data_IF_043367863465
#
_entry.id   IF_043367863465
#
_cell.length_a   1.000
_cell.length_b   1.000
_cell.length_c   1.000
_cell.angle_alpha   90.00
_cell.angle_beta   90.00
_cell.angle_gamma   90.00
#
_symmetry.space_group_name_H-M   'P 1'
#
loop_
_entity.id
_entity.type
_entity.pdbx_description
1 polymer ?
#
# COMPACT_ATOMS: atom_id res chain seq x y z
N UNK A 1 25.22 15.15 -15.47
CA UNK A 1 24.73 14.56 -14.39
C UNK A 1 24.01 15.35 -13.49
N UNK A 2 22.60 15.64 -12.89
CA UNK A 2 22.25 16.63 -11.95
C UNK A 2 22.36 15.18 -10.70
N UNK A 3 22.62 15.63 -9.42
CA UNK A 3 22.50 14.54 -8.16
C UNK A 3 21.06 15.01 -8.16
N UNK A 4 20.53 14.18 -8.11
CA UNK A 4 19.01 14.75 -7.38
C UNK A 4 18.88 13.77 -6.07
N UNK A 5 18.96 14.86 -5.15
CA UNK A 5 18.97 13.35 -4.27
C UNK A 5 17.63 13.22 -3.68
N UNK A 6 17.61 12.23 -3.36
CA UNK A 6 16.19 11.18 -3.74
C UNK A 6 15.40 11.54 -2.26
N UNK A 7 14.08 11.42 -2.83
CA UNK A 7 13.14 12.65 -1.65
C UNK A 7 13.06 11.72 -0.49
N UNK A 8 12.15 12.04 0.69
CA UNK A 8 11.67 10.51 1.63
C UNK A 8 10.91 9.61 0.94
N UNK A 9 10.10 10.00 0.18
CA UNK A 9 9.55 8.78 -0.54
C UNK A 9 10.37 8.35 -1.44
N UNK A 10 11.00 8.70 -2.07
CA UNK A 10 12.26 7.76 -2.88
C UNK A 10 13.37 6.77 -2.06
N UNK A 11 13.51 7.36 -0.54
CA UNK A 11 14.29 6.67 0.32
C UNK A 11 12.91 5.31 0.58
N UNK A 12 11.97 5.64 1.15
CA UNK A 12 11.08 4.61 1.40
C UNK A 12 10.84 3.79 0.01
N UNK A 13 10.45 4.26 -1.00
CA UNK A 13 10.54 2.94 -2.42
C UNK A 13 12.01 2.40 -2.31
N UNK A 14 13.12 2.62 -1.85
CA UNK A 14 14.41 1.88 -2.11
C UNK A 14 14.68 1.25 -1.15
N UNK A 15 14.10 1.16 0.06
CA UNK A 15 13.91 0.53 1.39
C UNK A 15 13.25 -0.53 1.13
N UNK A 16 12.01 -0.51 0.40
CA UNK A 16 10.96 -1.86 0.62
C UNK A 16 11.39 -2.37 -0.52
N UNK A 17 12.25 -1.92 -1.50
CA UNK A 17 12.83 -2.46 -2.47
C UNK A 17 13.82 -3.74 -1.95
N UNK A 18 14.39 -2.94 -1.30
CA UNK A 18 15.67 -3.95 -0.42
C UNK A 18 15.13 -4.89 0.49
N UNK A 19 14.01 -4.41 1.13
CA UNK A 19 13.24 -5.05 2.22
C UNK A 19 12.93 -6.70 1.68
N UNK A 20 12.07 -6.67 0.56
CA UNK A 20 11.99 -6.97 -0.41
C UNK A 20 12.78 -8.01 -1.86
N UNK A 21 13.70 -7.64 -1.60
CA UNK A 21 14.68 -8.32 -2.78
C UNK A 21 14.65 -7.98 -4.12
N UNK A 22 13.87 -7.24 -4.45
CA UNK A 22 13.31 -6.89 -5.54
C UNK A 22 14.16 -5.66 -6.86
N UNK A 23 13.85 -6.20 -7.87
CA UNK A 23 14.70 -4.82 -8.55
C UNK A 23 14.03 -4.20 -8.94
N UNK A 24 14.51 -3.11 -9.67
CA UNK A 24 14.10 -1.91 -10.35
C UNK A 24 12.97 -2.17 -10.97
N UNK A 25 13.51 -3.81 -11.97
CA UNK A 25 12.64 -4.18 -13.23
C UNK A 25 11.40 -4.83 -12.24
N UNK A 26 11.86 -5.66 -11.47
CA UNK A 26 10.66 -6.48 -10.83
C UNK A 26 9.56 -5.63 -9.78
N UNK A 27 9.75 -4.74 -9.53
CA UNK A 27 8.73 -3.37 -8.84
C UNK A 27 8.06 -2.91 -9.68
N UNK A 28 8.68 -2.43 -10.83
CA UNK A 28 8.31 -1.55 -11.87
C UNK A 28 6.37 -2.26 -12.80
N UNK A 29 7.80 -3.68 -12.59
CA UNK A 29 6.55 -4.67 -13.25
C UNK A 29 4.92 -5.59 -12.37
N UNK A 30 5.62 -5.51 -10.74
CA UNK A 30 4.66 -5.74 -10.08
C UNK A 30 3.63 -4.69 -9.94
N UNK A 31 4.35 -3.59 -10.03
CA UNK A 31 2.99 -2.09 -9.93
C UNK A 31 2.64 -1.37 -10.99
N UNK A 32 2.47 -2.32 -12.35
CA UNK A 32 2.31 -1.98 -13.38
C UNK A 32 2.46 -0.49 -13.78
N UNK A 33 3.97 -0.51 -13.95
CA UNK A 33 4.29 1.03 -14.30
C UNK A 33 6.06 0.81 -14.65
N UNK A 34 6.27 1.72 -15.79
CA UNK A 34 7.77 1.81 -16.17
C UNK A 34 8.69 2.18 -15.39
N UNK A 35 9.57 1.54 -15.83
CA UNK A 35 10.94 1.02 -14.82
C UNK A 35 11.65 2.47 -14.67
N UNK A 36 11.61 3.68 -16.02
CA UNK A 36 11.89 4.60 -16.53
C UNK A 36 11.40 5.77 -15.52
N UNK A 37 9.88 5.33 -15.12
CA UNK A 37 8.93 6.34 -13.84
C UNK A 37 9.70 5.98 -12.59
N UNK A 38 9.76 4.76 -12.40
CA UNK A 38 9.71 4.47 -10.79
C UNK A 38 11.60 5.06 -10.22
N UNK A 39 12.64 4.84 -11.51
CA UNK A 39 13.44 5.46 -11.19
C UNK A 39 13.43 6.80 -10.72
N UNK A 40 12.73 7.18 -12.01
CA UNK A 40 12.72 8.61 -11.54
C UNK A 40 11.82 9.55 -10.57
N UNK A 41 11.29 8.38 -9.63
CA UNK A 41 10.40 9.13 -8.85
C UNK A 41 11.38 8.36 -7.61
N UNK A 42 12.09 7.51 -7.54
CA UNK A 42 13.12 7.34 -6.52
C UNK A 42 14.23 8.31 -6.56
N UNK A 43 14.40 8.73 -7.69
CA UNK A 43 15.83 9.67 -7.44
C UNK A 43 15.42 10.88 -6.82
N UNK A 44 13.67 11.27 -6.73
CA UNK A 44 13.08 12.68 -6.77
C UNK A 44 13.34 13.69 -8.07
N UNK A 45 13.43 12.91 -9.05
CA UNK A 45 13.78 13.80 -10.77
C UNK A 45 12.35 14.11 -11.04
N UNK A 46 11.54 13.14 -10.47
CA UNK A 46 9.89 13.18 -11.05
C UNK A 46 8.66 13.25 -10.15
N UNK A 47 7.87 13.89 -10.03
CA UNK A 47 6.43 13.59 -8.88
C UNK A 47 5.97 12.37 -8.82
N UNK A 48 5.37 12.23 -7.65
CA UNK A 48 4.55 11.15 -7.13
C UNK A 48 3.48 11.36 -8.25
N UNK A 49 3.04 9.92 -9.08
CA UNK A 49 1.80 9.70 -9.70
C UNK A 49 0.64 9.71 -8.73
N UNK A 50 -0.66 10.03 -8.65
CA UNK A 50 -1.73 10.11 -7.71
C UNK A 50 -1.78 8.69 -7.58
N UNK A 51 -1.43 7.70 -8.24
CA UNK A 51 -2.24 5.99 -7.92
C UNK A 51 -1.19 5.15 -7.48
N UNK A 52 0.46 5.76 -7.31
CA UNK A 52 1.76 5.03 -7.02
C UNK A 52 1.56 4.34 -5.84
N UNK A 53 1.47 5.17 -4.73
CA UNK A 53 1.47 5.18 -3.30
C UNK A 53 0.06 3.93 -2.75
N UNK A 54 -1.13 4.32 -3.74
CA UNK A 54 -2.15 2.86 -3.30
C UNK A 54 -2.35 1.76 -3.62
N UNK A 55 -1.35 1.52 -5.21
CA UNK A 55 -0.22 0.57 -5.72
C UNK A 55 0.18 0.00 -4.95
N UNK A 56 1.25 0.56 -4.16
CA UNK A 56 2.37 -0.09 -2.99
C UNK A 56 1.83 -0.54 -2.18
N UNK A 57 0.86 0.42 -1.73
CA UNK A 57 0.15 -0.57 -0.36
C UNK A 57 -1.03 -1.58 -0.82
N UNK A 58 -1.27 -1.73 -2.03
CA UNK A 58 -1.73 -3.36 -1.98
C UNK A 58 -1.17 -4.17 -2.56
N UNK A 59 -0.64 -3.63 -3.14
CA UNK A 59 0.60 -5.15 -3.98
C UNK A 59 1.59 -5.41 -2.95
N UNK A 60 2.37 -4.61 -2.46
CA UNK A 60 3.01 -5.18 -1.40
C UNK A 60 2.39 -5.85 0.54
N UNK A 61 1.19 -5.43 0.13
CA UNK A 61 0.21 -5.43 1.56
C UNK A 61 1.17 -5.00 3.16
N UNK A 62 1.01 -3.52 2.25
CA UNK A 62 1.96 -2.94 3.84
C UNK A 62 0.44 -2.72 5.02
N UNK A 63 1.58 -3.46 6.08
CA UNK A 63 1.08 -2.72 7.29
C UNK A 63 0.55 -1.64 7.89
N UNK A 64 -0.13 -1.47 9.18
CA UNK A 64 -0.67 0.02 9.24
C UNK A 64 0.90 1.06 9.44
N UNK A 65 1.89 0.81 9.84
CA UNK A 65 2.83 1.35 10.37
C UNK A 65 4.14 1.24 9.12
N UNK A 66 3.83 0.42 8.20
CA UNK A 66 4.64 0.60 7.01
C UNK A 66 3.78 1.74 6.02
N UNK A 67 2.27 1.72 6.00
CA UNK A 67 1.40 2.42 5.17
C UNK A 67 1.43 4.23 6.04
N UNK A 68 1.43 3.69 7.09
CA UNK A 68 1.52 5.58 8.31
C UNK A 68 3.28 6.08 7.46
N UNK A 69 4.17 5.25 7.32
CA UNK A 69 5.51 5.36 6.87
C UNK A 69 5.18 5.79 5.36
N UNK A 70 5.06 5.42 4.81
CA UNK A 70 4.40 5.79 3.77
C UNK A 70 3.73 7.18 3.36
N UNK A 71 2.93 7.22 3.99
CA UNK A 71 1.95 8.61 4.18
C UNK A 71 3.14 9.89 4.73
N UNK A 72 3.55 9.65 5.37
CA UNK A 72 4.48 10.23 5.89
C UNK A 72 5.84 10.80 4.97
N UNK A 73 6.51 9.77 4.28
CA UNK A 73 7.40 10.15 3.37
C UNK A 73 6.89 10.97 2.35
N UNK A 74 5.06 10.56 1.63
CA UNK A 74 4.28 11.55 0.29
C UNK A 74 4.45 12.51 1.32
N UNK A 75 4.08 13.00 2.29
CA UNK A 75 3.74 14.69 3.24
C UNK A 75 5.23 14.86 3.20
N UNK A 76 6.04 14.42 3.67
CA UNK A 76 7.35 15.12 3.37
C UNK A 76 7.79 15.72 1.89
N UNK A 77 7.57 14.91 0.96
CA UNK A 77 8.02 14.75 0.15
C UNK A 77 7.01 16.57 -0.92
N UNK A 78 8.02 17.49 -1.47
CA UNK A 78 7.47 18.65 -2.02
C UNK A 78 6.52 18.08 -3.24
N UNK A 79 4.88 18.31 -2.80
CA UNK A 79 3.99 18.32 -4.61
C UNK A 79 3.44 19.62 -5.02
N UNK A 80 4.09 19.86 -6.10
CA UNK A 80 3.32 20.87 -6.73
C UNK A 80 1.67 21.22 -7.03
N UNK A 81 1.15 19.96 -6.97
CA UNK A 81 -0.41 19.82 -7.12
C UNK A 81 -0.83 18.55 -6.90
N UNK A 82 -1.95 18.15 -6.47
CA UNK A 82 -2.35 16.86 -5.92
C UNK A 82 -3.62 16.63 -6.87
N UNK A 83 -3.61 15.59 -7.58
CA UNK A 83 -4.95 15.50 -8.49
C UNK A 83 -5.96 14.49 -8.29
N UNK A 84 -7.14 14.91 -8.60
CA UNK A 84 -8.04 13.61 -8.12
C UNK A 84 -8.65 13.09 -9.32
N UNK A 85 -8.76 11.87 -9.91
CA UNK A 85 -8.79 11.73 -11.16
C UNK A 85 -10.81 11.39 -11.08
N UNK A 86 -11.68 12.24 -11.58
CA UNK A 86 -13.17 12.07 -11.03
C UNK A 86 -14.04 10.92 -12.21
N UNK A 87 -13.52 10.62 -13.17
CA UNK A 87 -13.90 9.54 -14.37
C UNK A 87 -14.33 8.56 -13.61
N UNK A 88 -13.95 7.49 -12.34
CA UNK A 88 -14.46 6.52 -11.65
C UNK A 88 -15.83 7.48 -10.95
N UNK A 89 -16.23 8.66 -10.91
CA UNK A 89 -17.09 8.81 -9.81
C UNK A 89 -18.08 9.66 -10.56
N UNK A 90 -18.64 9.36 -12.38
CA UNK A 90 -19.26 10.42 -13.26
C UNK A 90 -20.71 10.41 -12.56
N UNK A 91 -21.14 9.72 -12.02
CA UNK A 91 -22.73 9.44 -11.30
C UNK A 91 -22.88 9.67 -9.89
N UNK A 92 -21.56 9.76 -9.50
CA UNK A 92 -21.29 10.54 -7.98
C UNK A 92 -21.37 11.80 -8.15
N UNK A 93 -22.43 12.61 -7.83
CA UNK A 93 -22.45 14.28 -7.74
C UNK A 93 -22.13 14.24 -5.95
N UNK A 94 -22.18 13.53 -5.19
CA UNK A 94 -21.86 14.16 -3.83
C UNK A 94 -20.30 13.99 -3.62
N UNK A 95 -19.41 13.03 -4.40
CA UNK A 95 -18.36 13.00 -4.36
C UNK A 95 -17.91 14.17 -5.10
N UNK A 96 -18.20 14.28 -6.67
CA UNK A 96 -18.29 15.64 -7.38
C UNK A 96 -18.19 17.08 -6.29
N UNK A 97 -19.14 17.33 -5.94
CA UNK A 97 -19.14 18.32 -4.56
C UNK A 97 -18.31 18.82 -3.49
N UNK A 98 -18.48 17.26 -2.83
CA UNK A 98 -17.48 17.44 -1.82
C UNK A 98 -16.27 18.01 -2.30
N UNK A 99 -15.60 17.21 -3.47
CA UNK A 99 -14.20 17.56 -3.75
C UNK A 99 -13.94 18.62 -4.36
N UNK A 100 -15.01 19.19 -4.85
CA UNK A 100 -14.63 20.59 -5.03
C UNK A 100 -14.41 21.30 -4.07
N UNK A 101 -15.56 21.48 -3.25
CA UNK A 101 -15.33 22.26 -1.85
C UNK A 101 -14.17 22.02 -0.51
N UNK A 102 -14.21 20.97 -0.84
CA UNK A 102 -12.55 20.63 -0.68
C UNK A 102 -11.78 20.85 -0.98
N UNK A 103 -11.20 21.39 -2.14
CA UNK A 103 -10.42 21.75 -3.33
C UNK A 103 -9.98 23.31 -3.16
N UNK A 104 -11.40 23.84 -2.65
CA UNK A 104 -11.31 25.52 -2.79
C UNK A 104 -11.51 25.95 -1.31
N UNK A 105 -12.08 25.19 0.00
CA UNK A 105 -12.65 25.21 1.10
C UNK A 105 -11.24 25.31 2.30
N UNK A 106 -10.62 23.80 1.85
CA UNK A 106 -9.10 23.53 2.83
C UNK A 106 -8.17 24.56 3.05
N UNK A 107 -7.99 25.16 2.06
CA UNK A 107 -7.05 26.63 1.84
C UNK A 107 -7.29 27.65 3.08
N UNK A 108 -8.80 27.72 3.37
CA UNK A 108 -9.34 28.53 4.48
C UNK A 108 -9.61 28.13 5.67
N UNK A 109 -9.58 27.05 5.64
CA UNK A 109 -9.52 26.40 7.07
C UNK A 109 -8.33 26.38 8.18
N UNK A 110 -8.97 26.60 9.11
CA UNK A 110 -7.94 26.62 10.34
C UNK A 110 -7.48 25.01 11.02
N UNK A 111 -5.81 24.84 10.96
CA UNK A 111 -5.02 23.67 11.36
C UNK A 111 -5.34 22.53 12.11
N UNK A 112 -6.46 23.06 13.34
CA UNK A 112 -7.19 22.15 13.80
C UNK A 112 -8.62 21.40 13.36
N UNK A 113 -9.03 22.49 12.56
CA UNK A 113 -10.37 21.80 11.61
C UNK A 113 -9.87 20.88 10.57
N UNK A 114 -8.66 21.20 9.96
CA UNK A 114 -7.91 20.03 9.30
C UNK A 114 -7.56 18.88 9.61
N UNK A 115 -7.11 18.61 10.83
CA UNK A 115 -6.66 17.45 11.30
C UNK A 115 -7.93 16.76 12.22
N UNK A 116 -9.02 17.35 12.23
CA UNK A 116 -10.22 16.67 12.49
C UNK A 116 -10.75 15.96 11.26
N UNK A 117 -11.18 16.92 10.14
CA UNK A 117 -11.66 16.03 8.70
C UNK A 117 -10.64 15.01 8.73
N UNK A 118 -9.11 15.55 8.76
CA UNK A 118 -8.26 14.50 7.84
C UNK A 118 -8.46 12.88 8.89
N UNK A 119 -8.90 12.88 10.82
CA UNK A 119 -8.88 11.77 11.03
C UNK A 119 -10.29 11.37 11.11
N UNK A 120 -11.13 11.74 10.35
CA UNK A 120 -12.75 11.65 10.22
C UNK A 120 -12.58 10.67 8.87
N UNK A 121 -11.92 11.11 7.86
CA UNK A 121 -11.75 10.59 6.07
C UNK A 121 -11.26 9.05 6.71
N UNK A 122 -9.68 9.10 7.56
CA UNK A 122 -8.87 8.09 7.42
C UNK A 122 -10.09 6.84 8.35
N UNK A 123 -10.09 7.05 9.29
CA UNK A 123 -10.95 6.08 10.32
C UNK A 123 -11.84 5.66 9.92
N UNK A 124 -12.70 6.34 8.80
CA UNK A 124 -14.06 6.05 8.06
C UNK A 124 -13.06 4.90 6.49
N UNK A 125 -12.24 5.14 5.75
CA UNK A 125 -11.58 4.64 4.94
C UNK A 125 -10.94 3.66 5.28
N UNK A 126 -10.11 3.28 6.69
CA UNK A 126 -9.75 1.98 7.05
C UNK A 126 -10.96 0.69 7.82
N UNK A 127 -12.13 1.77 7.83
CA UNK A 127 -12.53 0.25 8.31
C UNK A 127 -14.16 -0.24 7.10
N UNK A 128 -13.29 0.59 6.05
CA UNK A 128 -14.52 -0.22 5.06
C UNK A 128 -13.07 -1.34 4.12
N UNK A 129 -11.96 -0.89 3.98
CA UNK A 129 -11.08 -1.59 3.57
C UNK A 129 -10.62 -3.21 4.50
N UNK A 130 -10.79 -2.93 5.77
CA UNK A 130 -10.86 -4.47 6.83
C UNK A 130 -12.00 -5.19 6.48
N UNK A 131 -13.60 -4.22 5.93
CA UNK A 131 -14.48 -5.33 5.98
C UNK A 131 -14.25 -5.87 4.35
N UNK A 132 -13.84 -5.39 3.44
CA UNK A 132 -13.54 -6.19 1.82
C UNK A 132 -12.29 -7.55 2.06
N UNK A 133 -11.81 -6.81 3.06
CA UNK A 133 -10.63 -8.07 3.20
C UNK A 133 -11.28 -9.72 3.78
N UNK A 134 -11.91 -9.22 4.70
CA UNK A 134 -13.08 -10.32 5.41
C UNK A 134 -13.77 -11.01 3.81
N UNK A 135 -14.16 -10.36 3.60
CA UNK A 135 -15.22 -10.93 1.74
C UNK A 135 -13.90 -11.94 0.83
N UNK A 136 -12.93 -12.03 1.00
CA UNK A 136 -12.08 -12.42 0.61
C UNK A 136 -11.42 -13.69 1.21
N UNK A 137 -11.23 -13.07 2.63
CA UNK A 137 -11.01 -14.50 3.56
C UNK A 137 -12.54 -15.74 3.56
N UNK A 138 -13.40 -15.43 3.66
CA UNK A 138 -14.29 -16.20 3.27
C UNK A 138 -14.79 -16.64 2.05
N UNK A 139 -14.49 -16.17 0.90
CA UNK A 139 -13.99 -16.79 -0.35
C UNK A 139 -13.00 -17.59 -1.18
N UNK A 140 -11.73 -17.35 -0.17
CA UNK A 140 -11.00 -17.75 -0.32
C UNK A 140 -9.76 -19.00 0.05
N UNK A 141 -11.25 -19.97 0.14
CA UNK A 141 -10.94 -21.29 -0.02
C UNK A 141 -10.59 -21.97 -1.23
N UNK A 142 -11.12 -21.25 -1.95
CA UNK A 142 -11.83 -21.98 -3.79
C UNK A 142 -10.51 -21.51 -4.15
N UNK A 143 -9.63 -20.54 -4.45
CA UNK A 143 -8.87 -20.00 -5.44
C UNK A 143 -7.33 -20.25 -5.47
N UNK A 144 -6.90 -21.64 -4.71
CA UNK A 144 -5.43 -21.75 -4.84
C UNK A 144 -5.56 -23.71 -5.69
N UNK A 145 -5.98 -23.69 -6.30
CA UNK A 145 -5.81 -24.75 -6.95
C UNK A 145 -6.04 -24.84 -8.69
N UNK A 146 -4.88 -23.98 -9.04
CA UNK A 146 -4.16 -24.63 -10.43
C UNK A 146 -2.79 -23.89 -10.38
N UNK A 147 -2.03 -24.23 -9.89
CA UNK A 147 -0.54 -24.23 -11.13
C UNK A 147 0.22 -23.34 -10.04
N UNK A 148 0.98 -23.43 -9.09
CA UNK A 148 2.02 -22.57 -9.00
C UNK A 148 2.24 -24.02 -7.83
N UNK A 149 3.88 -24.74 -7.85
CA UNK A 149 3.68 -25.68 -6.66
C UNK A 149 4.78 -24.92 -5.57
N UNK A 150 3.86 -24.70 -4.54
CA UNK A 150 4.53 -24.80 -2.88
C UNK A 150 4.24 -25.98 -2.46
N UNK A 151 5.46 -26.83 -2.37
CA UNK A 151 5.91 -28.10 -1.92
C UNK A 151 5.42 -27.53 -0.33
N UNK A 152 4.57 -27.92 0.34
CA UNK A 152 4.29 -27.84 1.26
C UNK A 152 4.35 -29.44 2.34
N UNK A 153 5.59 -29.35 2.72
CA UNK A 153 6.35 -30.53 3.45
C UNK A 153 5.46 -30.68 4.74
N UNK A 154 4.43 -31.84 4.16
CA UNK A 154 3.95 -32.45 5.64
C UNK A 154 4.52 -33.19 6.70
N UNK A 155 4.06 -32.00 7.49
CA UNK A 155 4.49 -32.70 8.75
C UNK A 155 3.64 -34.07 9.47
N UNK A 156 4.37 -35.36 9.08
CA UNK A 156 3.80 -36.23 9.68
C UNK A 156 5.15 -37.01 10.91
N UNK A 157 4.36 -37.27 12.18
CA UNK A 157 5.01 -36.75 13.30
C UNK A 157 4.12 -37.66 14.51
N UNK A 158 3.07 -38.99 14.29
CA UNK A 158 2.51 -39.33 14.72
C UNK A 158 3.15 -40.10 15.46
N UNK A 159 3.81 -39.92 16.94
CA UNK A 159 4.04 -40.89 17.74
C UNK A 159 2.73 -41.66 19.01
N UNK A 160 2.64 -42.87 18.49
CA UNK A 160 2.15 -43.49 19.31
C UNK A 160 2.81 -43.62 20.61
N UNK A 161 1.95 -43.50 22.44
CA UNK A 161 2.60 -43.96 23.15
C UNK A 161 1.63 -45.67 23.80
N UNK A 162 2.91 -46.25 23.99
CA UNK A 162 2.77 -47.00 24.97
C UNK A 162 4.14 -47.92 25.41
N UNK A 163 4.36 -47.78 27.06
CA UNK A 163 4.72 -47.80 27.77
C UNK A 163 5.21 -49.51 28.19
N UNK A 164 5.88 -49.88 28.86
CA UNK A 164 7.27 -49.34 29.58
C UNK A 164 8.65 -50.78 29.48
N UNK A 165 9.83 -49.69 29.91
CA UNK A 165 10.48 -51.05 30.54
C UNK A 165 10.98 -50.64 32.45
N UNK A 166 10.62 -51.76 32.77
CA UNK A 166 10.92 -51.88 33.98
C UNK A 166 11.39 -53.65 33.80
N UNK A 167 12.32 -54.47 34.54
CA UNK A 167 13.56 -53.71 35.78
C UNK A 167 14.30 -55.03 36.41
N UNK A 168 15.16 -54.90 36.42
CA UNK A 168 15.96 -56.41 36.90
C UNK A 168 15.63 -57.83 36.24
#
# INVERSE_FOLDING_TARGET
MQCVNPTSYGKFLKRLRIDTGDTLAVMAQKLDVSISLLSSVESGAREIPPELSDKIRTVYKLNADASDALLKAECETLHKSISISMGAYEDNEEFKKAAISISRDLQELPVNEVQKIAADIHKKAQSKRDNDFSGWAALGLAAIALGVGIALAATSGNKDGSNPQGGN
#
